data_IF_142427893813
#
_entry.id   IF_142427893813
#
_cell.length_a   1.000
_cell.length_b   1.000
_cell.length_c   1.000
_cell.angle_alpha   90.00
_cell.angle_beta   90.00
_cell.angle_gamma   90.00
#
_symmetry.space_group_name_H-M   'P 1'
#
loop_
_entity.id
_entity.type
_entity.pdbx_description
1 polymer ?
#
# COMPACT_ATOMS: atom_id res chain seq x y z
N UNK A 1 6.54 -12.15 -3.72
CA UNK A 1 6.23 -11.15 -3.07
C UNK A 1 5.65 -9.69 -3.66
N UNK A 2 6.77 -9.41 -4.70
CA UNK A 2 6.40 -8.12 -5.06
C UNK A 2 5.49 -7.96 -6.03
N UNK A 3 5.24 -8.97 -6.57
CA UNK A 3 3.77 -9.10 -7.63
C UNK A 3 2.71 -8.68 -6.67
N UNK A 4 2.74 -9.40 -5.50
CA UNK A 4 1.46 -9.12 -4.85
C UNK A 4 1.44 -7.80 -4.09
N UNK A 5 2.83 -7.00 -3.45
CA UNK A 5 2.98 -5.99 -3.00
C UNK A 5 2.06 -4.55 -4.75
N UNK A 6 2.71 -4.67 -5.71
CA UNK A 6 2.66 -4.31 -6.42
C UNK A 6 0.67 -4.02 -6.35
N UNK A 7 0.36 -5.04 -7.03
CA UNK A 7 -1.55 -5.98 -6.73
C UNK A 7 -2.41 -5.42 -5.50
N UNK A 8 -1.47 -5.22 -4.56
CA UNK A 8 -2.45 -4.29 -3.44
C UNK A 8 -2.34 -3.28 -3.89
N UNK A 9 -1.15 -2.74 -4.07
CA UNK A 9 -1.48 -1.37 -4.00
C UNK A 9 -2.28 -0.55 -4.99
N UNK A 10 -2.15 -1.14 -6.20
CA UNK A 10 -2.77 -0.99 -7.02
C UNK A 10 -4.36 -1.38 -6.95
N UNK A 11 -4.87 -2.42 -6.33
CA UNK A 11 -6.17 -2.70 -5.94
C UNK A 11 -6.63 -1.60 -5.00
N UNK A 12 -5.88 -0.92 -4.05
CA UNK A 12 -6.22 0.22 -2.83
C UNK A 12 -5.73 1.31 -3.27
N UNK A 13 -5.66 1.93 -4.49
CA UNK A 13 -5.32 3.33 -5.22
C UNK A 13 -6.49 3.30 -6.51
N UNK A 14 -6.73 2.13 -7.09
CA UNK A 14 -7.12 1.93 -8.64
C UNK A 14 -5.89 2.55 -9.46
N UNK A 15 -4.61 3.09 -9.18
CA UNK A 15 -3.73 2.91 -9.87
C UNK A 15 -3.17 2.16 -10.53
N UNK A 16 -2.76 2.04 -12.18
CA UNK A 16 -2.46 0.97 -12.71
C UNK A 16 -0.64 1.30 -12.38
N UNK A 17 0.51 0.19 -12.13
CA UNK A 17 1.55 0.36 -12.26
C UNK A 17 2.23 0.91 -13.47
N UNK A 18 1.54 0.74 -14.79
CA UNK A 18 1.96 1.56 -15.85
C UNK A 18 1.62 3.06 -16.13
N UNK A 19 0.59 3.13 -14.76
CA UNK A 19 0.24 4.54 -15.03
C UNK A 19 0.92 5.46 -14.62
N UNK A 20 0.66 6.82 -15.66
CA UNK A 20 1.66 8.05 -15.58
C UNK A 20 1.49 8.21 -14.32
N UNK A 21 1.99 8.51 -12.98
CA UNK A 21 1.81 9.31 -11.83
C UNK A 21 2.37 10.54 -11.37
N UNK A 22 1.91 11.93 -11.80
CA UNK A 22 2.50 13.36 -11.93
C UNK A 22 2.50 13.65 -10.38
N UNK A 23 3.45 13.63 -9.58
CA UNK A 23 3.61 13.77 -8.08
C UNK A 23 5.07 15.23 -7.90
N UNK A 24 4.76 16.56 -7.79
CA UNK A 24 5.40 17.70 -8.11
C UNK A 24 5.98 18.30 -8.92
N UNK A 25 5.50 17.50 -10.53
CA UNK A 25 5.84 17.95 -11.46
C UNK A 25 6.49 16.77 -11.60
N UNK A 26 7.47 16.20 -11.48
CA UNK A 26 7.99 14.80 -11.48
C UNK A 26 7.07 13.53 -11.87
N UNK A 27 7.71 12.60 -12.91
CA UNK A 27 7.03 11.81 -13.15
C UNK A 27 7.36 10.07 -11.79
N UNK A 28 6.91 9.75 -10.72
CA UNK A 28 6.93 8.68 -9.88
C UNK A 28 6.16 7.14 -10.21
N UNK A 29 6.58 6.54 -9.79
CA UNK A 29 6.42 4.73 -10.01
C UNK A 29 5.70 4.85 -8.49
N UNK A 30 4.32 3.56 -8.98
CA UNK A 30 3.17 3.74 -7.88
C UNK A 30 3.88 3.34 -6.58
N UNK A 31 5.22 2.66 -6.68
CA UNK A 31 6.05 2.54 -5.30
C UNK A 31 6.10 3.57 -4.45
N UNK A 32 6.68 5.04 -4.97
CA UNK A 32 7.20 5.94 -4.59
C UNK A 32 5.96 6.58 -4.28
N UNK A 33 4.82 6.68 -5.06
CA UNK A 33 3.82 7.43 -4.53
C UNK A 33 2.98 6.97 -3.64
N UNK A 34 3.18 5.60 -3.32
CA UNK A 34 2.66 5.25 -2.45
C UNK A 34 3.31 5.52 -0.66
N UNK A 35 4.68 5.35 -1.19
CA UNK A 35 6.10 5.80 0.04
C UNK A 35 6.00 7.09 0.65
N UNK A 36 5.45 8.16 -0.66
CA UNK A 36 5.29 9.09 -0.46
C UNK A 36 4.43 9.99 0.65
N UNK A 37 3.34 9.50 0.30
CA UNK A 37 2.07 8.93 1.13
C UNK A 37 2.33 9.05 2.78
N UNK A 38 2.82 7.81 3.08
CA UNK A 38 3.62 7.59 4.35
C UNK A 38 3.92 9.14 5.01
N UNK A 39 4.88 9.59 4.42
CA UNK A 39 5.61 10.86 5.17
C UNK A 39 4.58 11.60 5.50
N UNK A 40 3.34 12.13 4.91
CA UNK A 40 2.06 12.96 5.43
C UNK A 40 1.47 12.08 6.32
N UNK A 41 1.40 10.88 7.02
CA UNK A 41 0.69 10.24 8.03
C UNK A 41 -0.49 9.49 7.71
N UNK A 42 -1.09 9.15 8.30
CA UNK A 42 -2.12 8.31 8.27
C UNK A 42 -3.26 8.72 7.35
N UNK A 43 -3.34 9.90 7.77
CA UNK A 43 -4.73 10.37 6.69
C UNK A 43 -3.77 10.83 5.06
N UNK A 44 -2.82 11.03 5.20
CA UNK A 44 -1.88 11.20 3.61
C UNK A 44 -2.04 9.68 2.77
N UNK A 45 -2.24 8.57 3.92
CA UNK A 45 -2.38 7.44 3.22
C UNK A 45 -3.48 6.96 2.93
N UNK A 46 -4.67 7.53 3.91
CA UNK A 46 -5.80 7.76 3.04
C UNK A 46 -6.89 8.04 2.31
N UNK A 47 -6.00 9.36 1.87
CA UNK A 47 -6.60 10.38 0.46
C UNK A 47 -5.79 9.34 -0.71
N UNK A 48 -5.05 8.37 -0.64
CA UNK A 48 -4.25 7.98 -2.28
C UNK A 48 -5.43 6.81 -2.39
N UNK A 49 -6.43 6.60 -1.57
CA UNK A 49 -7.11 5.07 -1.29
C UNK A 49 -8.43 5.28 -2.44
N UNK A 50 -8.73 4.53 -3.23
CA UNK A 50 -9.65 4.66 -3.72
C UNK A 50 -10.58 4.83 -3.30
N UNK A 51 -11.17 6.18 -3.72
CA UNK A 51 -12.38 6.79 -3.37
C UNK A 51 -13.88 5.90 -2.86
N UNK A 52 -13.84 4.70 -4.47
CA UNK A 52 -15.30 3.39 -4.53
C UNK A 52 -14.83 2.60 -3.60
N UNK A 53 -13.71 2.90 -2.57
CA UNK A 53 -13.95 1.58 -1.17
C UNK A 53 -14.41 2.19 -0.43
N UNK A 54 -15.40 1.91 0.08
CA UNK A 54 -16.21 2.11 1.25
C UNK A 54 -15.19 1.96 2.96
N UNK A 55 -14.56 3.15 3.49
CA UNK A 55 -13.82 2.50 4.55
C UNK A 55 -14.52 3.27 5.44
N UNK A 56 -15.57 2.66 6.26
CA UNK A 56 -17.01 3.57 7.15
C UNK A 56 -16.12 3.85 8.23
N UNK A 57 -15.14 2.91 9.44
CA UNK A 57 -14.34 3.35 10.01
C UNK A 57 -13.02 3.71 10.65
N UNK A 58 -12.72 4.45 11.65
CA UNK A 58 -11.29 4.35 11.54
C UNK A 58 -10.27 3.08 11.69
N UNK A 59 -11.09 2.00 12.31
CA UNK A 59 -10.36 1.16 12.29
C UNK A 59 -9.96 0.02 11.09
N UNK A 60 -11.23 0.42 10.18
CA UNK A 60 -10.65 -0.09 8.83
C UNK A 60 -9.52 0.84 8.14
N UNK A 61 -10.01 1.95 8.40
CA UNK A 61 -8.82 2.71 7.84
C UNK A 61 -7.19 2.78 8.39
N UNK A 62 -7.49 2.21 9.65
CA UNK A 62 -6.18 1.90 10.08
C UNK A 62 -5.37 0.52 9.56
N UNK A 63 -6.25 -0.81 9.22
CA UNK A 63 -6.48 -1.90 8.62
C UNK A 63 -5.71 -1.37 7.49
N UNK A 64 -6.33 -0.69 6.14
CA UNK A 64 -5.93 -0.38 4.99
C UNK A 64 -4.30 0.47 5.30
N UNK A 65 -4.22 1.19 5.95
CA UNK A 65 -2.82 1.86 5.94
C UNK A 65 -1.42 0.67 6.62
N UNK A 66 -2.34 -0.24 7.36
CA UNK A 66 -1.14 -1.89 7.68
C UNK A 66 -1.13 -2.44 6.41
N UNK A 67 -1.86 -2.64 5.76
CA UNK A 67 -2.06 -3.60 4.09
C UNK A 67 -1.24 -2.78 3.26
N UNK A 68 -1.27 -1.38 2.95
CA UNK A 68 -0.29 -0.53 2.19
C UNK A 68 1.42 -0.78 2.64
N UNK A 69 1.32 -0.56 3.71
CA UNK A 69 2.71 -1.21 4.86
C UNK A 69 3.36 -2.16 4.25
N UNK A 70 2.33 -2.79 4.45
CA UNK A 70 2.79 -4.35 4.28
C UNK A 70 3.00 -4.57 2.37
N UNK A 71 2.83 -3.61 1.61
CA UNK A 71 2.42 -3.97 -0.09
C UNK A 71 4.24 -3.82 -0.21
N UNK A 72 4.49 -2.23 0.12
CA UNK A 72 5.58 -1.64 0.31
C UNK A 72 6.43 -2.66 1.06
N UNK A 73 6.47 -3.25 1.86
CA UNK A 73 7.53 -4.20 2.14
C UNK A 73 7.94 -5.15 0.95
N UNK A 74 7.14 -5.36 0.01
CA UNK A 74 7.23 -6.81 -0.60
C UNK A 74 8.04 -5.99 -1.86
N UNK A 75 7.94 -4.42 -1.78
CA UNK A 75 8.48 -4.20 -3.11
C UNK A 75 9.68 -3.28 -2.60
N UNK A 76 10.33 -3.60 -1.50
CA UNK A 76 11.93 -3.23 -0.91
C UNK A 76 12.93 -3.53 -2.00
N UNK A 77 13.67 -2.63 -2.50
CA UNK A 77 14.78 -2.75 -3.38
C UNK A 77 15.73 -4.04 -2.99
N UNK A 78 15.93 -4.09 -1.41
CA UNK A 78 16.84 -5.22 -0.92
C UNK A 78 16.02 -6.72 -0.83
N UNK A 79 16.28 -7.27 -1.57
CA UNK A 79 15.58 -8.65 -1.65
C UNK A 79 15.57 -9.16 -0.04
N UNK A 80 16.78 -9.40 0.81
CA UNK A 80 16.24 -9.71 2.18
C UNK A 80 15.85 -9.19 3.14
N UNK A 81 15.23 -7.75 2.80
CA UNK A 81 14.18 -7.30 3.50
C UNK A 81 13.06 -7.16 3.38
N UNK A 82 12.67 -7.92 1.97
CA UNK A 82 11.07 -8.26 2.01
C UNK A 82 10.35 -9.64 2.79
N UNK A 83 9.66 -9.39 3.08
CA UNK A 83 8.85 -10.79 3.93
C UNK A 83 8.67 -12.07 3.17
N UNK A 84 8.77 -12.83 3.65
CA UNK A 84 8.19 -14.10 2.72
C UNK A 84 6.75 -14.44 2.87
N UNK A 85 6.56 -14.93 1.70
CA UNK A 85 4.89 -15.20 1.61
C UNK A 85 4.33 -15.73 2.43
N UNK A 86 4.56 -16.55 3.87
CA UNK A 86 4.00 -17.17 5.09
C UNK A 86 3.71 -15.41 5.71
N UNK A 87 4.86 -14.99 5.79
CA UNK A 87 4.78 -13.83 7.03
C UNK A 87 3.80 -12.86 6.66
N UNK A 88 3.54 -12.75 5.21
CA UNK A 88 2.71 -11.92 4.29
C UNK A 88 1.28 -12.41 4.81
N UNK A 89 0.92 -13.59 4.68
CA UNK A 89 0.25 -14.37 5.03
C UNK A 89 -0.34 -14.31 6.50
N UNK A 90 0.74 -14.51 7.31
CA UNK A 90 0.09 -14.30 8.65
C UNK A 90 0.16 -12.81 9.27
N UNK A 91 0.86 -11.80 8.79
CA UNK A 91 0.51 -10.38 8.90
C UNK A 91 -1.42 -10.30 8.62
N UNK A 92 -1.44 -10.34 7.68
CA UNK A 92 -2.69 -10.22 6.55
C UNK A 92 -3.89 -11.18 7.51
N UNK A 93 -3.84 -12.20 8.10
CA UNK A 93 -4.61 -12.95 9.10
C UNK A 93 -4.68 -12.13 10.18
N UNK A 94 -3.88 -11.56 11.09
CA UNK A 94 -3.53 -10.83 11.96
C UNK A 94 -4.33 -9.61 11.89
N UNK A 95 -4.26 -9.03 10.71
CA UNK A 95 -5.41 -7.95 10.49
C UNK A 95 -6.98 -7.96 10.10
N UNK A 96 -7.18 -9.43 9.67
CA UNK A 96 -8.65 -9.72 9.50
C UNK A 96 -9.58 -10.16 11.05
N UNK A 97 -8.47 -10.46 11.71
CA UNK A 97 -9.24 -10.66 13.14
C UNK A 97 -9.57 -10.12 14.36
N UNK A 98 -9.00 -8.75 13.98
CA UNK A 98 -9.18 -7.45 14.87
C UNK A 98 -10.31 -6.53 14.41
#
# INVERSE_FOLDING_TARGET
MTFFGIVMMELFTRIRLTGTIEHDGEHISLQEFVEKSFQGGVDAVLSIVDDAMDIPTATQGGKVVKVLKLALSCTLFNAEERPVMKEVLSTLLKLSHV
#
